data_IF_621143204819
#
_entry.id   IF_621143204819
#
_cell.length_a   1.000
_cell.length_b   1.000
_cell.length_c   1.000
_cell.angle_alpha   90.00
_cell.angle_beta   90.00
_cell.angle_gamma   90.00
#
_symmetry.space_group_name_H-M   'P 1'
#
loop_
_entity.id
_entity.type
_entity.pdbx_description
1 polymer ?
#
# COMPACT_ATOMS: atom_id res chain seq x y z
N UNK A 1 -16.93 47.36 -42.13
CA UNK A 1 -16.18 47.29 -40.63
C UNK A 1 -16.79 46.50 -39.82
N UNK A 2 -16.19 44.94 -39.91
CA UNK A 2 -16.20 44.26 -38.85
C UNK A 2 -15.34 43.15 -39.05
N UNK A 3 -14.45 42.68 -38.81
CA UNK A 3 -13.17 42.08 -38.90
C UNK A 3 -13.18 40.69 -37.81
N UNK A 4 -12.99 39.41 -38.41
CA UNK A 4 -13.09 38.31 -37.64
C UNK A 4 -13.05 37.95 -36.39
N UNK A 5 -13.82 36.92 -35.88
CA UNK A 5 -12.57 35.98 -35.10
C UNK A 5 -13.45 34.46 -35.34
N UNK A 6 -12.63 33.68 -36.35
CA UNK A 6 -12.59 32.46 -36.02
C UNK A 6 -11.87 32.08 -34.48
N UNK A 7 -11.86 30.50 -34.02
CA UNK A 7 -11.06 29.68 -33.31
C UNK A 7 -10.39 30.19 -32.18
N UNK A 8 -11.43 29.51 -31.06
CA UNK A 8 -11.20 29.04 -29.97
C UNK A 8 -11.78 28.36 -29.29
N UNK A 9 -12.28 26.91 -29.58
CA UNK A 9 -13.29 26.06 -28.54
C UNK A 9 -12.50 24.51 -28.53
N UNK A 10 -11.08 24.58 -28.19
CA UNK A 10 -10.61 23.21 -28.18
C UNK A 10 -9.40 23.49 -27.08
N UNK A 11 -9.61 23.87 -26.01
CA UNK A 11 -8.30 23.64 -24.99
C UNK A 11 -9.49 24.39 -23.36
N UNK A 12 -9.83 23.10 -22.78
CA UNK A 12 -9.88 22.98 -21.44
C UNK A 12 -10.21 22.01 -20.87
N UNK A 13 -10.19 20.79 -21.27
CA UNK A 13 -10.43 19.19 -20.67
C UNK A 13 -9.08 18.67 -19.54
N UNK A 14 -8.49 19.85 -19.14
CA UNK A 14 -7.46 19.75 -17.92
C UNK A 14 -8.12 19.21 -16.63
N UNK A 15 -8.57 17.78 -16.12
CA UNK A 15 -9.25 17.11 -15.56
C UNK A 15 -8.11 17.70 -13.93
N UNK A 16 -9.34 18.76 -13.61
CA UNK A 16 -8.78 19.01 -11.74
C UNK A 16 -9.39 17.49 -11.36
N UNK A 17 -8.54 16.41 -10.54
CA UNK A 17 -9.01 15.53 -9.64
C UNK A 17 -10.04 16.88 -8.97
N UNK A 18 -11.04 16.63 -9.76
CA UNK A 18 -12.24 16.59 -8.63
C UNK A 18 -12.09 16.05 -6.81
N UNK A 19 -12.47 16.49 -5.84
CA UNK A 19 -12.59 15.94 -5.02
C UNK A 19 -13.83 15.01 -4.89
N UNK A 20 -13.89 13.64 -5.79
CA UNK A 20 -14.77 12.30 -5.73
C UNK A 20 -15.38 12.74 -4.25
N UNK A 21 -16.46 12.88 -3.89
CA UNK A 21 -17.83 12.67 -3.17
C UNK A 21 -17.87 11.40 -3.33
N UNK A 22 -17.82 10.32 -1.86
CA UNK A 22 -17.60 9.08 -2.24
C UNK A 22 -19.47 9.14 -2.70
N UNK A 23 -19.56 7.96 -3.47
CA UNK A 23 -21.08 8.06 -4.34
C UNK A 23 -21.79 7.39 -3.44
N UNK A 24 -22.76 7.34 -2.80
CA UNK A 24 -23.79 6.84 -1.91
C UNK A 24 -24.79 6.16 -2.75
N UNK A 25 -24.82 4.62 -2.80
CA UNK A 25 -25.86 3.46 -3.37
C UNK A 25 -26.71 3.29 -1.96
N UNK A 26 -28.40 3.32 -2.63
CA UNK A 26 -29.44 2.66 -1.76
C UNK A 26 -30.17 1.39 -2.26
N UNK A 27 -31.06 0.41 -1.88
CA UNK A 27 -31.76 0.16 -2.71
C UNK A 27 -32.26 -1.08 -1.17
N UNK A 28 -33.37 -2.20 -1.35
CA UNK A 28 -33.58 -3.06 -0.84
C UNK A 28 -32.51 -4.58 -0.91
N UNK A 29 -32.04 -4.76 0.00
CA UNK A 29 -31.09 -6.23 0.42
C UNK A 29 -31.96 -7.32 0.99
N UNK A 30 -32.49 -8.52 0.14
CA UNK A 30 -32.91 -9.80 1.10
C UNK A 30 -31.94 -10.89 1.59
N UNK A 31 -32.82 -10.66 2.93
CA UNK A 31 -31.99 -11.79 3.25
C UNK A 31 -31.62 -12.84 3.28
N UNK A 32 -30.35 -13.37 2.61
CA UNK A 32 -29.93 -14.77 2.19
C UNK A 32 -30.60 -16.27 2.72
N UNK A 33 -30.40 -16.25 4.80
CA UNK A 33 -31.21 -17.11 5.25
C UNK A 33 -30.06 -17.98 5.44
N UNK A 34 -28.74 -18.13 5.26
CA UNK A 34 -27.44 -18.86 4.83
C UNK A 34 -26.43 -19.21 6.28
N UNK A 35 -27.00 -19.17 7.35
CA UNK A 35 -25.98 -19.23 8.45
C UNK A 35 -25.02 -18.10 8.55
N UNK A 36 -25.01 -17.30 8.03
CA UNK A 36 -23.96 -15.96 7.77
C UNK A 36 -24.87 -14.63 7.86
N UNK A 37 -24.51 -13.55 7.98
CA UNK A 37 -24.87 -12.13 8.13
C UNK A 37 -25.12 -11.46 6.49
N UNK A 38 -25.67 -12.40 5.76
CA UNK A 38 -25.51 -11.68 4.19
C UNK A 38 -26.63 -11.49 3.69
N UNK A 39 -27.19 -11.36 2.73
CA UNK A 39 -28.22 -10.73 1.81
C UNK A 39 -27.96 -10.12 0.17
N UNK A 40 -28.83 -10.21 -0.47
CA UNK A 40 -28.42 -10.02 -2.14
C UNK A 40 -29.85 -8.86 -2.82
N UNK A 41 -29.12 -8.36 -3.42
CA UNK A 41 -29.72 -6.70 -4.13
C UNK A 41 -29.12 -6.98 -5.84
N UNK A 42 -30.20 -7.02 -6.18
CA UNK A 42 -30.14 -6.56 -8.02
C UNK A 42 -30.73 -4.86 -8.34
N UNK A 43 -30.92 -3.85 -6.93
CA UNK A 43 -31.76 -2.89 -7.32
C UNK A 43 -31.26 -1.98 -6.26
N UNK A 44 -29.69 -2.13 -5.74
CA UNK A 44 -28.77 -1.04 -5.23
C UNK A 44 -28.63 -0.17 -6.77
N UNK A 45 -28.88 1.13 -6.73
CA UNK A 45 -28.54 2.46 -7.34
C UNK A 45 -28.33 3.74 -6.91
N UNK A 46 -27.56 4.09 -7.88
CA UNK A 46 -26.94 5.89 -7.18
C UNK A 46 -27.94 6.57 -7.38
N UNK A 47 -28.27 7.24 -6.49
CA UNK A 47 -30.12 8.05 -6.01
C UNK A 47 -31.11 7.24 -6.32
N UNK A 48 -32.44 7.79 -6.55
CA UNK A 48 -33.73 6.85 -7.00
C UNK A 48 -34.09 6.80 -8.25
N UNK A 49 -33.50 7.21 -9.02
CA UNK A 49 -33.81 7.31 -10.49
C UNK A 49 -32.40 7.20 -11.14
N UNK A 50 -31.48 6.88 -10.70
CA UNK A 50 -29.63 6.94 -10.79
C UNK A 50 -29.74 5.73 -11.82
N UNK A 51 -28.47 5.35 -12.04
CA UNK A 51 -27.93 3.85 -12.78
C UNK A 51 -27.95 3.17 -11.52
N UNK A 52 -28.13 1.74 -11.98
CA UNK A 52 -27.67 0.42 -10.71
C UNK A 52 -26.48 0.60 -10.12
N UNK A 53 -25.72 -0.13 -9.60
CA UNK A 53 -24.56 -0.31 -9.22
C UNK A 53 -23.99 -1.23 -9.35
N UNK A 54 -24.90 -2.53 -9.78
CA UNK A 54 -24.24 -3.27 -11.20
C UNK A 54 -25.65 -3.84 -11.69
N UNK A 55 -25.20 -4.58 -12.97
CA UNK A 55 -25.88 -5.25 -13.74
C UNK A 55 -26.28 -6.86 -13.36
N UNK A 56 -25.40 -7.19 -12.55
CA UNK A 56 -25.19 -8.80 -11.80
C UNK A 56 -25.78 -8.44 -10.44
N UNK A 57 -26.20 -9.29 -9.88
CA UNK A 57 -26.78 -9.58 -9.03
C UNK A 57 -25.55 -9.06 -7.35
N UNK A 58 -25.57 -8.50 -6.75
CA UNK A 58 -24.34 -8.02 -5.58
C UNK A 58 -24.70 -8.61 -4.49
N UNK A 59 -24.07 -9.90 -3.98
CA UNK A 59 -24.25 -10.44 -2.54
C UNK A 59 -23.12 -9.31 -1.68
N UNK A 60 -23.83 -8.75 -0.47
CA UNK A 60 -23.69 -8.05 0.38
C UNK A 60 -23.26 -8.92 1.48
N UNK A 61 -22.12 -9.02 2.36
CA UNK A 61 -22.01 -10.02 3.77
C UNK A 61 -21.33 -8.96 4.26
N UNK A 62 -21.60 -8.97 6.12
CA UNK A 62 -21.23 -7.96 6.80
C UNK A 62 -20.05 -8.38 7.43
N UNK A 63 -19.19 -7.25 7.44
CA UNK A 63 -17.47 -7.07 7.60
C UNK A 63 -17.53 -6.90 9.24
N UNK A 64 -18.12 -6.40 9.75
CA UNK A 64 -17.64 -6.07 11.49
C UNK A 64 -18.44 -6.34 12.17
N UNK A 65 -18.49 -6.60 13.59
CA UNK A 65 -19.04 -7.51 15.02
C UNK A 65 -20.15 -6.06 15.21
N UNK A 66 -20.92 -5.68 15.25
CA UNK A 66 -21.65 -4.72 15.60
C UNK A 66 -23.29 -5.35 15.96
N UNK A 67 -24.21 -4.58 16.60
CA UNK A 67 -25.38 -4.90 16.86
C UNK A 67 -26.63 -5.37 16.06
N UNK A 68 -26.53 -4.71 14.79
CA UNK A 68 -27.35 -5.04 13.31
C UNK A 68 -26.67 -5.05 12.06
N UNK A 69 -26.94 -6.10 11.34
CA UNK A 69 -27.09 -5.82 9.95
C UNK A 69 -28.13 -5.40 9.07
N UNK A 70 -27.75 -4.56 8.47
CA UNK A 70 -28.63 -4.47 7.36
C UNK A 70 -29.47 -4.59 6.72
N UNK A 71 -30.38 -5.87 6.98
CA UNK A 71 -31.21 -6.60 6.55
C UNK A 71 -32.78 -6.30 6.64
N UNK A 72 -33.44 -5.81 6.12
CA UNK A 72 -34.70 -4.96 6.14
C UNK A 72 -35.79 -6.02 4.70
N UNK A 73 -36.96 -6.20 4.96
CA UNK A 73 -38.01 -6.92 4.21
C UNK A 73 -38.17 -5.91 3.96
N UNK A 74 -38.81 -4.43 4.44
CA UNK A 74 -40.15 -3.79 3.47
C UNK A 74 -39.47 -2.48 3.70
N UNK A 75 -38.59 -1.94 3.91
CA UNK A 75 -38.14 -0.07 3.64
C UNK A 75 -36.49 -0.27 3.16
N UNK A 76 -36.13 0.64 2.31
CA UNK A 76 -34.42 0.59 1.92
C UNK A 76 -34.19 1.24 3.08
N UNK A 77 -33.02 0.83 4.10
CA UNK A 77 -32.66 1.19 5.08
C UNK A 77 -31.11 1.05 4.82
N UNK A 78 -30.90 -0.01 3.68
CA UNK A 78 -29.39 0.07 3.02
C UNK A 78 -28.72 1.07 2.48
N UNK A 79 -28.19 1.94 3.13
CA UNK A 79 -27.36 2.94 2.32
C UNK A 79 -25.67 2.98 2.61
N UNK A 80 -25.41 2.64 1.49
CA UNK A 80 -23.71 2.82 1.80
C UNK A 80 -22.99 3.42 0.81
N UNK A 81 -22.11 4.28 1.41
CA UNK A 81 -21.12 4.56 0.71
C UNK A 81 -20.21 3.75 -0.51
N UNK A 82 -20.28 3.48 -1.55
CA UNK A 82 -19.41 2.52 -2.34
C UNK A 82 -17.96 2.52 -2.30
N UNK A 83 -17.05 4.27 -2.52
CA UNK A 83 -15.80 4.41 -2.41
C UNK A 83 -15.53 4.24 -1.13
N UNK A 84 -15.57 3.33 0.45
CA UNK A 84 -15.14 4.13 1.33
C UNK A 84 -13.76 2.82 1.05
N UNK A 85 -13.67 1.54 0.48
CA UNK A 85 -12.65 0.85 1.00
C UNK A 85 -12.02 0.60 2.27
N UNK A 86 -10.52 0.92 2.35
CA UNK A 86 -10.34 0.38 4.10
C UNK A 86 -10.63 1.32 4.87
N UNK A 87 -12.12 2.32 4.92
CA UNK A 87 -12.30 3.41 5.80
C UNK A 87 -13.35 2.75 5.87
N UNK A 88 -13.83 2.04 5.40
CA UNK A 88 -15.02 0.92 5.74
C UNK A 88 -14.68 0.16 6.88
N UNK A 89 -13.74 0.06 6.72
CA UNK A 89 -12.95 -1.34 8.15
C UNK A 89 -12.92 -0.14 9.66
N UNK A 90 -13.63 -0.67 10.79
CA UNK A 90 -13.13 -0.28 11.64
C UNK A 90 -12.23 -0.70 12.72
N UNK A 91 -11.55 -1.62 12.30
CA UNK A 91 -10.33 -2.08 12.72
C UNK A 91 -8.80 -1.33 12.41
N UNK A 92 -8.09 -1.03 13.06
CA UNK A 92 -6.67 -0.33 12.59
C UNK A 92 -5.93 -0.91 11.40
N UNK A 93 -6.31 -1.50 10.75
CA UNK A 93 -5.62 -2.20 9.85
C UNK A 93 -5.71 -1.68 8.52
N UNK A 94 -7.01 -0.66 8.29
CA UNK A 94 -6.35 0.19 7.16
C UNK A 94 -6.39 -0.69 5.61
N UNK A 95 -5.48 -0.13 4.81
CA UNK A 95 -5.66 -1.31 3.68
C UNK A 95 -5.26 -2.21 3.47
N UNK A 96 -4.34 -2.72 5.03
CA UNK A 96 -4.07 -4.27 5.04
C UNK A 96 -5.26 -5.29 5.22
N UNK A 97 -6.03 -4.42 5.54
CA UNK A 97 -7.10 -5.18 6.28
C UNK A 97 -8.19 -5.15 4.79
N UNK A 98 -8.57 -4.03 3.87
CA UNK A 98 -9.11 -4.55 2.89
C UNK A 98 -8.52 -5.68 2.14
N UNK A 99 -7.19 -5.31 2.28
CA UNK A 99 -6.36 -6.76 1.20
C UNK A 99 -6.60 -8.21 2.08
N UNK A 100 -6.94 -7.82 3.15
CA UNK A 100 -7.35 -8.97 3.81
C UNK A 100 -8.18 -9.50 3.27
N UNK A 101 -9.89 -8.66 3.76
CA UNK A 101 -11.03 -9.12 2.97
C UNK A 101 -11.08 -10.06 1.87
N UNK A 102 -10.64 -9.06 0.97
CA UNK A 102 -10.39 -9.37 -0.07
C UNK A 102 -9.72 -11.23 -0.34
N UNK A 103 -8.72 -11.45 0.34
CA UNK A 103 -7.94 -12.42 0.05
C UNK A 103 -8.78 -13.60 0.82
N UNK A 104 -9.69 -13.36 1.83
CA UNK A 104 -10.36 -14.19 2.67
C UNK A 104 -11.20 -14.73 1.69
N UNK A 105 -12.17 -14.01 0.93
CA UNK A 105 -12.84 -14.67 -0.24
C UNK A 105 -13.04 -14.95 -0.92
N UNK A 106 -11.47 -14.12 -2.11
CA UNK A 106 -10.87 -15.29 -2.68
C UNK A 106 -10.53 -16.73 -2.24
N UNK A 107 -9.87 -17.23 -1.25
CA UNK A 107 -9.71 -18.22 -0.93
C UNK A 107 -11.05 -19.24 -0.23
N UNK A 108 -11.72 -18.34 0.15
CA UNK A 108 -12.93 -19.26 0.63
C UNK A 108 -14.49 -18.87 0.19
N UNK A 109 -14.76 -18.26 -0.23
CA UNK A 109 -16.13 -17.86 -0.53
C UNK A 109 -16.81 -18.76 -1.21
N UNK A 110 -15.74 -19.52 -2.62
CA UNK A 110 -16.41 -21.02 -3.21
C UNK A 110 -16.70 -21.67 -2.17
N UNK A 111 -15.82 -22.38 -1.29
CA UNK A 111 -15.81 -23.47 -0.79
C UNK A 111 -16.66 -23.44 0.53
N UNK A 112 -16.18 -22.19 1.48
CA UNK A 112 -16.92 -22.11 3.27
C UNK A 112 -18.61 -21.36 2.73
N UNK A 113 -18.40 -20.70 1.78
CA UNK A 113 -20.13 -19.61 1.70
C UNK A 113 -20.92 -20.28 0.55
N UNK A 114 -20.21 -20.34 -0.48
CA UNK A 114 -21.74 -21.00 -1.61
C UNK A 114 -21.73 -22.57 -1.82
N UNK A 115 -20.51 -23.76 -1.24
CA UNK A 115 -20.61 -24.64 -0.98
C UNK A 115 -20.85 -24.98 0.27
N UNK A 116 -20.56 -24.32 0.94
CA UNK A 116 -19.83 -25.23 2.54
C UNK A 116 -21.27 -25.35 3.48
N UNK A 117 -21.04 -25.59 4.67
CA UNK A 117 -21.91 -26.40 5.60
C UNK A 117 -22.26 -24.87 6.62
N UNK A 118 -22.95 -25.18 7.23
CA UNK A 118 -23.52 -23.58 8.10
C UNK A 118 -22.61 -23.53 8.95
N UNK A 119 -21.50 -24.77 9.70
CA UNK A 119 -20.44 -24.23 10.36
C UNK A 119 -19.64 -23.75 9.65
N UNK A 120 -19.24 -24.08 8.47
CA UNK A 120 -18.11 -23.01 7.63
C UNK A 120 -18.54 -21.68 7.15
N UNK A 121 -20.06 -21.75 6.76
CA UNK A 121 -20.22 -20.41 6.85
C UNK A 121 -20.21 -19.58 7.41
N UNK A 122 -20.68 -20.10 8.90
CA UNK A 122 -20.23 -18.97 10.27
C UNK A 122 -19.24 -19.17 10.76
N UNK A 123 -18.07 -20.06 10.23
CA UNK A 123 -16.50 -19.60 10.89
C UNK A 123 -16.21 -18.70 9.53
N UNK A 124 -16.71 -18.11 8.39
CA UNK A 124 -16.05 -17.43 7.75
C UNK A 124 -17.13 -16.21 8.28
N UNK A 125 -18.07 -15.72 8.87
CA UNK A 125 -18.38 -14.55 8.95
C UNK A 125 -17.79 -14.48 10.40
N UNK A 126 -17.04 -14.93 10.87
CA UNK A 126 -15.84 -15.03 12.34
C UNK A 126 -14.65 -14.46 11.91
N UNK A 127 -14.28 -14.90 10.47
CA UNK A 127 -12.51 -14.40 10.11
C UNK A 127 -13.16 -13.05 9.38
N UNK A 128 -14.47 -12.79 9.04
CA UNK A 128 -14.57 -11.43 8.40
C UNK A 128 -14.82 -10.28 9.24
N UNK A 129 -15.56 -10.46 11.06
CA UNK A 129 -15.60 -10.28 11.62
C UNK A 129 -14.18 -10.04 12.51
N UNK A 130 -13.04 -10.44 12.36
CA UNK A 130 -11.55 -10.61 13.14
C UNK A 130 -11.10 -9.53 12.44
N UNK A 131 -11.05 -9.79 11.35
CA UNK A 131 -10.21 -8.75 10.06
C UNK A 131 -11.02 -7.19 10.44
N UNK A 132 -12.57 -7.06 10.16
CA UNK A 132 -13.10 -5.88 9.98
C UNK A 132 -13.21 -5.27 11.49
N UNK A 133 -12.66 -5.62 12.37
CA UNK A 133 -12.51 -5.47 14.15
C UNK A 133 -11.09 -5.15 14.51
N UNK A 134 -10.61 -6.09 14.55
CA UNK A 134 -9.01 -6.49 15.57
C UNK A 134 -8.20 -6.62 14.56
N UNK A 135 -7.64 -7.00 13.65
CA UNK A 135 -6.89 -7.31 12.77
C UNK A 135 -6.33 -5.32 12.55
N UNK A 136 -5.11 -5.80 12.71
CA UNK A 136 -3.73 -3.96 12.48
C UNK A 136 -2.51 -4.70 11.77
N UNK A 137 -2.94 -5.35 10.72
CA UNK A 137 -1.58 -6.14 10.00
C UNK A 137 -0.81 -7.21 10.42
N UNK A 138 -0.27 -7.70 12.10
CA UNK A 138 -0.12 -8.12 12.83
C UNK A 138 -1.12 -9.51 12.46
N UNK A 139 0.28 -11.04 12.57
CA UNK A 139 -0.73 -12.39 13.22
C UNK A 139 -1.34 -11.93 14.90
N UNK A 140 -0.59 -11.23 15.03
CA UNK A 140 -0.74 -11.08 16.69
C UNK A 140 -2.47 -10.55 17.53
N UNK A 141 -2.78 -9.95 16.37
CA UNK A 141 -3.98 -9.24 16.34
C UNK A 141 -4.90 -10.50 15.72
N UNK A 142 -4.98 -11.55 15.67
CA UNK A 142 -5.90 -12.47 14.97
C UNK A 142 -6.07 -13.57 16.32
N UNK A 143 -7.03 -13.43 16.73
CA UNK A 143 -7.37 -14.27 18.28
C UNK A 143 -9.16 -14.84 18.38
N UNK A 144 -8.80 -15.88 18.86
CA UNK A 144 -10.13 -17.02 18.62
C UNK A 144 -10.65 -16.74 20.02
N UNK A 145 -10.01 -16.04 21.25
CA UNK A 145 -10.56 -16.31 22.44
C UNK A 145 -10.83 -14.52 22.93
N UNK A 146 -9.77 -13.65 22.58
CA UNK A 146 -9.73 -12.14 23.22
C UNK A 146 -9.99 -11.16 22.21
N UNK A 147 -9.64 -12.10 20.94
CA UNK A 147 -10.52 -10.76 20.07
C UNK A 147 -11.91 -10.19 19.71
N UNK A 148 -12.84 -9.38 19.37
CA UNK A 148 -13.97 -8.66 19.28
C UNK A 148 -14.64 -9.44 18.82
N UNK A 149 -14.64 -10.80 17.67
CA UNK A 149 -15.30 -11.57 17.11
C UNK A 149 -15.31 -12.70 18.21
N UNK A 150 -14.88 -13.37 18.75
CA UNK A 150 -14.60 -14.50 19.72
C UNK A 150 -15.43 -15.71 19.11
N UNK A 151 -14.73 -16.47 18.22
CA UNK A 151 -15.77 -17.63 17.89
C UNK A 151 -15.66 -18.97 18.78
N UNK A 152 -14.80 -19.01 19.53
CA UNK A 152 -14.50 -20.22 21.17
C UNK A 152 -16.36 -19.96 21.49
N UNK A 153 -16.48 -18.58 21.70
CA UNK A 153 -18.05 -18.77 22.75
C UNK A 153 -19.14 -18.67 21.72
N UNK A 154 -19.42 -19.29 20.54
CA UNK A 154 -20.18 -19.12 19.48
C UNK A 154 -20.94 -20.48 19.97
N UNK A 155 -22.21 -20.79 19.66
CA UNK A 155 -22.98 -22.23 19.67
C UNK A 155 -23.79 -22.26 18.63
N UNK A 156 -22.65 -23.11 17.58
CA UNK A 156 -23.32 -22.61 16.16
C UNK A 156 -24.85 -22.84 16.03
N UNK A 157 -25.51 -24.15 16.48
CA UNK A 157 -27.01 -23.99 16.73
C UNK A 157 -27.91 -23.43 16.30
N UNK A 158 -27.15 -22.21 17.41
CA UNK A 158 -28.02 -20.99 17.34
C UNK A 158 -28.68 -20.63 16.12
N UNK A 159 -27.44 -20.92 15.16
CA UNK A 159 -28.21 -20.28 13.70
C UNK A 159 -28.10 -21.48 12.77
N UNK A 160 -28.70 -22.28 13.21
CA UNK A 160 -29.48 -23.81 12.41
C UNK A 160 -27.69 -24.93 11.96
N UNK A 161 -26.49 -24.85 12.50
CA UNK A 161 -25.62 -25.43 12.52
C UNK A 161 -26.37 -26.76 13.49
N UNK A 162 -25.22 -28.13 13.46
CA UNK A 162 -26.08 -29.25 14.18
C UNK A 162 -24.56 -29.52 14.74
N UNK A 163 -23.53 -29.20 14.24
CA UNK A 163 -22.09 -29.50 14.76
C UNK A 163 -21.15 -29.10 15.10
N UNK A 164 -20.96 -28.70 16.58
CA UNK A 164 -20.12 -27.78 17.13
C UNK A 164 -18.83 -27.84 17.05
N UNK A 165 -18.25 -29.17 16.70
CA UNK A 165 -16.97 -29.58 16.39
C UNK A 165 -16.21 -29.17 15.41
N UNK A 166 -17.34 -28.99 14.87
CA UNK A 166 -17.10 -28.80 13.08
C UNK A 166 -17.23 -27.78 12.97
N UNK A 167 -17.78 -26.76 13.35
CA UNK A 167 -17.77 -25.42 13.64
C UNK A 167 -15.75 -25.44 14.11
N UNK A 168 -15.88 -25.44 15.41
CA UNK A 168 -14.23 -25.16 15.68
C UNK A 168 -13.35 -25.56 14.95
N UNK A 169 -13.61 -26.60 13.93
CA UNK A 169 -12.67 -27.38 12.46
C UNK A 169 -12.43 -26.06 12.00
N UNK A 170 -13.36 -25.57 11.72
CA UNK A 170 -13.61 -24.96 10.34
C UNK A 170 -12.78 -23.34 10.76
N UNK A 171 -13.57 -22.67 11.60
CA UNK A 171 -12.66 -21.46 12.16
C UNK A 171 -11.41 -21.64 12.51
N UNK A 172 -10.78 -22.78 13.57
CA UNK A 172 -9.62 -22.44 13.31
C UNK A 172 -8.56 -22.73 12.08
N UNK A 173 -9.12 -23.65 11.15
CA UNK A 173 -8.75 -23.69 9.85
C UNK A 173 -8.01 -22.09 9.42
N UNK A 174 -9.38 -21.29 9.39
CA UNK A 174 -8.96 -19.96 8.80
C UNK A 174 -8.79 -18.81 9.74
N UNK A 175 -8.59 -19.63 11.06
CA UNK A 175 -7.74 -18.18 11.42
C UNK A 175 -5.78 -18.67 11.30
N UNK A 176 -5.73 -19.94 11.64
CA UNK A 176 -4.39 -20.52 11.21
C UNK A 176 -3.71 -19.71 10.06
N UNK A 177 -4.74 -19.94 8.47
CA UNK A 177 -4.55 -19.10 7.25
C UNK A 177 -3.86 -18.07 7.60
N UNK A 178 -5.22 -17.12 7.88
CA UNK A 178 -5.16 -15.77 7.87
C UNK A 178 -3.78 -15.30 8.60
N UNK A 179 -3.48 -15.94 9.84
CA UNK A 179 -2.04 -15.99 10.72
C UNK A 179 -0.65 -15.94 9.76
N UNK A 180 -1.20 -16.97 9.11
CA UNK A 180 -0.01 -17.62 8.29
C UNK A 180 0.19 -16.47 6.75
N UNK A 181 -0.72 -16.02 6.08
CA UNK A 181 -0.69 -15.03 5.08
C UNK A 181 -0.72 -13.60 4.76
N UNK A 182 -2.23 -13.67 6.20
CA UNK A 182 -2.12 -11.89 6.09
C UNK A 182 -0.83 -10.94 6.43
N UNK A 183 0.07 -11.06 6.99
CA UNK A 183 1.07 -10.18 7.72
C UNK A 183 2.02 -10.27 6.84
N UNK A 184 1.84 -10.61 5.62
CA UNK A 184 2.60 -10.85 4.58
C UNK A 184 1.98 -10.40 3.14
N UNK A 185 0.40 -9.99 3.11
CA UNK A 185 -0.16 -9.84 2.12
C UNK A 185 0.26 -8.60 1.57
N UNK A 186 0.26 -8.09 0.28
CA UNK A 186 0.64 -6.50 0.22
C UNK A 186 -0.55 -6.05 0.08
N UNK A 187 -0.73 -4.79 0.27
CA UNK A 187 -1.89 -4.03 1.04
C UNK A 187 -2.37 -3.73 -0.52
N UNK A 188 -2.07 -3.53 -1.68
CA UNK A 188 -2.59 -3.20 -2.91
C UNK A 188 -3.25 -4.34 -3.66
N UNK A 189 -3.37 -5.84 -2.68
CA UNK A 189 -4.17 -7.05 -3.26
C UNK A 189 -5.44 -7.09 -3.60
N UNK A 190 -6.12 -6.80 -4.80
CA UNK A 190 -7.18 -7.13 -5.44
C UNK A 190 -8.08 -8.64 -5.58
N UNK A 191 -8.63 -8.98 -5.74
CA UNK A 191 -9.05 -10.22 -6.31
C UNK A 191 -9.16 -10.29 -7.54
N UNK A 192 -9.04 -11.24 -8.33
CA UNK A 192 -8.99 -11.92 -9.86
C UNK A 192 -10.43 -12.60 -10.07
N UNK A 193 -11.22 -12.90 -9.13
CA UNK A 193 -12.25 -13.54 -9.56
C UNK A 193 -12.98 -13.39 -9.24
N UNK A 194 -13.55 -12.59 -7.99
CA UNK A 194 -14.73 -11.87 -7.99
C UNK A 194 -14.73 -10.16 -8.14
N UNK A 195 -15.60 -9.54 -8.33
CA UNK A 195 -15.07 -8.13 -8.19
C UNK A 195 -16.26 -8.01 -6.71
N UNK A 196 -15.15 -7.11 -6.18
CA UNK A 196 -15.59 -6.81 -4.70
C UNK A 196 -15.33 -5.04 -4.31
N UNK A 197 -16.02 -4.68 -3.33
CA UNK A 197 -16.52 -3.70 -2.79
C UNK A 197 -16.68 -3.18 -1.57
N UNK A 198 -15.72 -2.43 -0.73
CA UNK A 198 -16.12 -2.51 0.53
C UNK A 198 -16.98 -0.84 0.90
N UNK A 199 -18.26 -1.61 1.55
CA UNK A 199 -19.69 -0.54 1.90
C UNK A 199 -19.26 0.03 3.26
N UNK A 200 -19.36 1.20 3.66
CA UNK A 200 -19.55 2.09 4.41
C UNK A 200 -20.70 2.10 4.53
N UNK A 201 -21.57 1.80 5.33
CA UNK A 201 -23.17 2.01 5.96
C UNK A 201 -23.10 3.96 6.19
N UNK A 202 -24.05 4.25 6.15
CA UNK A 202 -24.50 5.55 6.18
C UNK A 202 -24.19 5.70 7.62
N UNK A 203 -25.56 4.96 8.33
CA UNK A 203 -25.77 4.46 9.39
C UNK A 203 -24.83 3.93 10.12
N UNK A 204 -24.48 4.39 11.34
CA UNK A 204 -23.59 4.14 12.00
C UNK A 204 -24.08 2.51 12.72
N UNK A 205 -25.66 2.75 13.09
CA UNK A 205 -25.97 1.41 13.88
C UNK A 205 -26.18 0.23 13.25
N UNK A 206 -25.62 -0.01 11.57
CA UNK A 206 -25.55 -0.87 11.11
C UNK A 206 -24.43 -1.45 10.58
N UNK A 207 -23.70 -2.56 10.40
CA UNK A 207 -23.02 -3.14 9.92
C UNK A 207 -22.37 -3.00 8.79
N UNK A 208 -20.90 -2.53 8.35
CA UNK A 208 -20.51 -2.07 7.16
C UNK A 208 -20.34 -3.69 6.63
N UNK A 209 -20.30 -3.29 4.91
CA UNK A 209 -20.47 -4.60 4.15
C UNK A 209 -19.12 -4.68 3.10
N UNK A 210 -19.06 -6.20 2.61
CA UNK A 210 -18.25 -6.51 1.46
C UNK A 210 -19.33 -6.67 0.20
N UNK A 211 -19.53 -6.39 -0.79
CA UNK A 211 -20.46 -6.45 -2.05
C UNK A 211 -19.37 -6.95 -3.11
N UNK A 212 -19.91 -8.12 -3.19
CA UNK A 212 -19.42 -9.53 -3.64
C UNK A 212 -20.33 -9.64 -5.00
N UNK A 213 -19.68 -9.89 -6.33
CA UNK A 213 -19.84 -10.32 -7.33
C UNK A 213 -19.70 -11.45 -8.37
N UNK A 214 -20.30 -12.21 -8.51
CA UNK A 214 -19.50 -13.17 -9.72
C UNK A 214 -18.98 -12.95 -10.59
N UNK A 215 -17.99 -12.21 -10.69
CA UNK A 215 -17.66 -11.80 -12.04
C UNK A 215 -16.47 -11.64 -11.56
N UNK A 216 -15.03 -11.63 -12.75
CA UNK A 216 -13.69 -10.97 -12.80
C UNK A 216 -13.90 -9.67 -12.84
N UNK A 217 -12.93 -9.26 -12.31
CA UNK A 217 -13.13 -7.79 -11.80
C UNK A 217 -12.53 -7.24 -13.55
N UNK A 218 -12.87 -6.15 -13.59
CA UNK A 218 -11.29 -5.48 -14.81
C UNK A 218 -10.34 -5.49 -14.58
N UNK A 219 -9.36 -5.69 -15.12
CA UNK A 219 -7.99 -5.70 -15.52
C UNK A 219 -7.15 -4.24 -14.64
N UNK A 220 -6.70 -4.49 -13.84
CA UNK A 220 -6.10 -3.26 -12.96
C UNK A 220 -4.79 -3.18 -13.67
N UNK A 221 -4.31 -1.86 -13.60
CA UNK A 221 -2.80 -1.18 -13.84
C UNK A 221 -2.09 -1.93 -12.94
N UNK A 222 -0.48 -2.46 -13.55
CA UNK A 222 0.48 -2.58 -12.17
C UNK A 222 0.61 -1.58 -11.52
N UNK A 223 1.45 -2.04 -10.13
CA UNK A 223 2.03 -1.19 -9.14
C UNK A 223 3.40 -1.65 -9.04
N UNK A 224 4.46 -0.31 -8.64
CA UNK A 224 5.77 -0.04 -8.47
C UNK A 224 6.01 0.12 -7.12
N UNK A 225 7.12 -1.09 -6.27
CA UNK A 225 7.27 0.09 -4.86
C UNK A 225 9.38 0.09 -4.99
N UNK A 226 9.23 1.29 -5.01
CA UNK A 226 10.51 1.63 -5.79
C UNK A 226 11.33 1.75 -4.12
N UNK A 227 12.95 1.54 -3.82
CA UNK A 227 13.67 1.51 -2.98
C UNK A 227 14.90 2.29 -3.59
N UNK A 228 15.62 3.29 -2.97
CA UNK A 228 16.96 3.67 -3.10
C UNK A 228 17.83 4.00 -1.83
N UNK A 229 19.08 3.17 -2.41
CA UNK A 229 20.30 3.02 -1.39
C UNK A 229 21.34 3.99 -2.15
N UNK A 230 22.56 4.34 -1.38
CA UNK A 230 23.56 4.70 -1.28
C UNK A 230 23.65 6.07 -0.45
N UNK A 231 25.15 6.63 -0.68
CA UNK A 231 25.23 7.66 0.24
C UNK A 231 25.11 8.90 -0.54
N UNK A 232 24.73 10.05 0.12
CA UNK A 232 23.99 11.24 -0.61
C UNK A 232 25.74 12.48 -0.71
N UNK A 233 26.38 12.28 -1.25
CA UNK A 233 27.57 12.75 -1.52
C UNK A 233 28.06 12.87 -2.76
N UNK A 234 28.41 14.39 -3.35
CA UNK A 234 28.92 14.18 -4.92
C UNK A 234 29.90 13.19 -4.92
N UNK A 235 29.93 12.78 -6.57
CA UNK A 235 30.30 11.47 -6.63
C UNK A 235 30.62 9.70 -6.24
N UNK A 236 29.81 10.10 -5.27
CA UNK A 236 28.84 8.78 -4.67
C UNK A 236 27.74 8.19 -5.84
N UNK A 237 27.67 6.96 -5.78
CA UNK A 237 26.47 6.24 -6.93
C UNK A 237 25.27 6.16 -5.90
N UNK A 238 23.92 6.71 -6.24
CA UNK A 238 22.87 6.06 -5.75
C UNK A 238 22.53 5.15 -6.46
N UNK A 239 21.64 3.64 -6.06
CA UNK A 239 21.10 2.41 -6.65
C UNK A 239 19.37 2.27 -6.00
N UNK A 240 18.70 2.44 -7.63
CA UNK A 240 17.50 2.26 -7.76
C UNK A 240 16.97 0.71 -7.69
N UNK A 241 15.86 0.46 -7.29
CA UNK A 241 15.30 -0.72 -7.79
C UNK A 241 14.29 -0.65 -7.12
N UNK A 242 13.08 -1.85 -7.35
CA UNK A 242 12.07 -1.57 -6.90
C UNK A 242 11.38 -3.18 -7.51
N UNK A 243 9.97 -3.45 -6.58
CA UNK A 243 9.39 -4.46 -6.88
C UNK A 243 8.03 -4.10 -8.21
N UNK A 244 7.95 -5.15 -8.80
CA UNK A 244 7.06 -5.23 -9.72
C UNK A 244 5.94 -5.86 -9.24
N UNK A 245 4.92 -5.78 -9.29
CA UNK A 245 3.40 -6.60 -8.70
C UNK A 245 2.40 -5.73 -9.83
N UNK A 246 1.16 -7.48 -10.46
CA UNK A 246 0.11 -6.77 -10.72
C UNK A 246 -0.63 -7.64 -10.46
N UNK A 247 -2.38 -7.56 -10.17
CA UNK A 247 -3.41 -8.03 -9.58
C UNK A 247 -3.42 -9.33 -10.44
N UNK A 248 -3.82 -9.17 -11.88
CA UNK A 248 -4.08 -9.89 -12.48
C UNK A 248 -3.01 -10.75 -12.96
N UNK A 249 -1.41 -10.84 -12.35
CA UNK A 249 -0.64 -11.80 -12.86
C UNK A 249 -0.13 -11.59 -14.37
N UNK A 250 -0.31 -10.07 -14.80
CA UNK A 250 0.48 -9.54 -15.75
C UNK A 250 2.19 -9.77 -15.57
N UNK A 251 2.66 -10.16 -16.73
CA UNK A 251 3.78 -9.83 -17.07
C UNK A 251 4.64 -8.45 -16.59
N UNK A 252 5.68 -8.08 -16.11
CA UNK A 252 6.25 -6.62 -16.64
C UNK A 252 6.59 -6.71 -17.61
N UNK A 253 6.63 -5.76 -18.99
CA UNK A 253 7.39 -5.21 -19.90
C UNK A 253 8.72 -5.01 -19.81
N UNK A 254 9.65 -6.04 -20.06
CA UNK A 254 10.93 -5.55 -20.31
C UNK A 254 11.40 -4.71 -21.57
N UNK A 255 10.78 -4.53 -22.06
CA UNK A 255 10.92 -3.74 -23.75
C UNK A 255 11.50 -2.35 -23.42
N UNK A 256 12.28 -1.88 -24.43
CA UNK A 256 12.59 -0.07 -24.41
C UNK A 256 11.21 0.53 -24.83
N UNK A 257 10.46 0.20 -24.20
CA UNK A 257 9.33 0.62 -23.78
C UNK A 257 7.93 0.66 -22.58
N UNK A 258 8.86 -0.69 -21.80
CA UNK A 258 8.35 -0.95 -20.52
C UNK A 258 8.42 -0.07 -19.19
N UNK A 259 8.76 -0.61 -18.25
CA UNK A 259 8.76 -0.19 -16.72
C UNK A 259 10.04 1.21 -17.17
N UNK A 260 9.65 2.28 -16.65
CA UNK A 260 10.03 3.33 -16.72
C UNK A 260 10.65 3.88 -15.32
N UNK A 261 12.01 4.47 -14.96
CA UNK A 261 12.49 5.08 -13.88
C UNK A 261 12.74 6.62 -14.41
N UNK A 262 13.11 7.18 -13.41
CA UNK A 262 13.32 8.45 -13.10
C UNK A 262 14.41 9.01 -11.62
N UNK A 263 15.56 9.12 -11.73
CA UNK A 263 16.21 9.98 -10.57
C UNK A 263 15.69 11.19 -10.83
N UNK A 264 15.33 12.05 -9.72
CA UNK A 264 14.74 13.00 -9.17
C UNK A 264 15.12 14.14 -8.06
N UNK A 265 16.33 15.19 -8.27
CA UNK A 265 16.69 15.98 -7.42
C UNK A 265 15.50 16.79 -7.56
N UNK A 266 15.75 17.33 -5.62
CA UNK A 266 14.66 18.58 -5.32
C UNK A 266 15.21 18.89 -3.76
N UNK A 267 15.01 20.54 -3.70
CA UNK A 267 15.75 21.08 -2.62
C UNK A 267 14.18 20.77 -1.60
N UNK A 268 13.18 20.03 -1.64
CA UNK A 268 11.84 19.63 -1.04
C UNK A 268 12.45 18.50 -0.33
N UNK A 269 12.28 18.08 0.84
CA UNK A 269 12.53 16.66 1.16
C UNK A 269 10.99 15.94 0.97
N UNK A 270 10.34 16.36 0.53
CA UNK A 270 9.19 15.56 -0.35
C UNK A 270 8.56 15.94 -1.57
N UNK A 271 8.42 15.06 -2.37
CA UNK A 271 7.66 15.06 -4.22
C UNK A 271 6.73 13.82 -4.09
N UNK A 272 5.16 14.05 -5.00
CA UNK A 272 4.30 12.98 -4.42
C UNK A 272 4.75 13.03 -6.17
N UNK A 273 5.76 13.65 -6.94
CA UNK A 273 5.74 13.06 -8.77
C UNK A 273 7.23 13.35 -9.06
N UNK A 274 8.07 13.11 -9.85
CA UNK A 274 9.32 13.26 -10.67
C UNK A 274 8.86 15.03 -11.41
N UNK A 275 7.54 15.23 -11.51
CA UNK A 275 7.30 16.47 -11.92
C UNK A 275 7.76 17.89 -11.26
N UNK A 276 7.62 17.44 -9.57
CA UNK A 276 8.04 17.98 -8.80
C UNK A 276 9.80 18.55 -8.61
N UNK A 277 10.17 17.76 -8.99
CA UNK A 277 11.89 18.43 -9.14
C UNK A 277 12.28 18.25 -10.13
N UNK A 278 13.71 18.07 -10.30
CA UNK A 278 14.59 17.98 -11.51
C UNK A 278 15.35 16.71 -11.98
N UNK A 279 14.76 16.13 -12.92
CA UNK A 279 14.94 14.89 -13.68
C UNK A 279 16.69 14.85 -14.20
N UNK A 280 17.13 14.20 -12.97
CA UNK A 280 18.49 14.20 -13.58
C UNK A 280 18.97 12.93 -14.39
N UNK A 281 18.50 11.75 -14.13
CA UNK A 281 18.41 10.88 -15.34
C UNK A 281 17.37 9.38 -15.55
N UNK A 282 17.17 9.41 -16.58
CA UNK A 282 15.93 8.65 -16.94
C UNK A 282 16.34 7.13 -17.57
N UNK A 283 15.21 6.70 -17.87
CA UNK A 283 15.54 5.76 -19.40
C UNK A 283 14.20 4.19 -18.74
N UNK A 284 14.23 3.11 -19.26
CA UNK A 284 13.78 1.73 -19.10
C UNK A 284 14.55 1.22 -18.07
N UNK A 285 13.90 0.45 -17.20
CA UNK A 285 14.21 -0.65 -15.66
C UNK A 285 15.17 -2.06 -17.04
N UNK A 286 14.46 -2.39 -17.20
CA UNK A 286 14.51 -3.58 -18.46
C UNK A 286 14.16 -4.77 -17.28
N UNK A 287 13.30 -4.12 -16.70
CA UNK A 287 12.68 -5.22 -16.04
C UNK A 287 13.22 -5.04 -14.14
N UNK A 288 11.93 -5.77 -13.11
CA UNK A 288 12.35 -5.32 -11.66
C UNK A 288 13.38 -6.13 -11.27
N UNK A 289 14.20 -7.31 -12.08
CA UNK A 289 15.40 -7.68 -11.85
C UNK A 289 16.52 -6.90 -11.41
N UNK A 290 16.49 -5.81 -12.19
CA UNK A 290 17.30 -4.94 -12.69
C UNK A 290 17.56 -3.87 -11.75
N UNK A 291 19.00 -3.21 -11.58
CA UNK A 291 18.92 -2.17 -10.96
C UNK A 291 19.60 -1.26 -11.90
N UNK A 292 19.02 0.13 -11.52
CA UNK A 292 19.80 1.63 -12.04
C UNK A 292 20.34 1.77 -10.84
N UNK A 293 21.66 2.98 -11.10
CA UNK A 293 22.15 3.89 -10.84
C UNK A 293 22.77 5.11 -11.80
N UNK A 294 22.60 6.03 -10.54
CA UNK A 294 22.92 7.17 -10.68
C UNK A 294 24.18 8.13 -9.50
N UNK A 295 25.09 8.31 -10.45
CA UNK A 295 26.58 9.08 -9.61
C UNK A 295 26.15 10.74 -9.67
N UNK A 296 26.22 10.93 -8.57
CA UNK A 296 25.54 12.55 -8.01
C UNK A 296 26.67 13.10 -8.52
N UNK A 297 25.94 14.08 -8.83
CA UNK A 297 26.60 15.39 -9.86
C UNK A 297 26.96 16.49 -8.81
N UNK A 298 27.85 17.30 -8.86
CA UNK A 298 28.40 18.64 -8.42
C UNK A 298 26.58 19.63 -8.31
N UNK A 299 26.12 19.33 -9.51
CA UNK A 299 24.79 20.13 -9.33
C UNK A 299 23.44 19.73 -8.74
N UNK A 300 23.98 18.64 -8.03
CA UNK A 300 23.31 17.89 -7.22
C UNK A 300 23.12 18.34 -5.15
N UNK A 301 24.34 18.78 -5.30
CA UNK A 301 25.03 19.59 -4.00
C UNK A 301 23.44 20.47 -3.22
N UNK A 302 23.69 19.93 -1.84
CA UNK A 302 22.82 20.45 -1.08
C UNK A 302 20.83 19.98 -1.58
N UNK A 303 20.64 19.06 -2.86
CA UNK A 303 19.29 18.63 -3.10
C UNK A 303 19.24 17.46 -2.57
N UNK A 304 17.66 16.63 -2.35
CA UNK A 304 17.23 15.41 -1.67
C UNK A 304 17.21 14.85 -3.36
N UNK A 305 17.48 13.54 -3.12
CA UNK A 305 17.75 12.63 -4.20
C UNK A 305 16.30 11.73 -4.04
N UNK A 306 15.87 11.31 -4.95
CA UNK A 306 14.34 10.39 -5.12
C UNK A 306 14.57 9.46 -6.26
N UNK A 307 14.05 8.41 -6.35
CA UNK A 307 13.81 7.30 -7.32
C UNK A 307 12.53 7.44 -7.71
N UNK A 308 12.13 7.52 -8.80
CA UNK A 308 10.70 7.54 -9.61
C UNK A 308 10.29 6.39 -10.68
N UNK A 309 9.46 5.37 -10.41
CA UNK A 309 9.49 4.44 -10.74
C UNK A 309 8.12 4.19 -11.54
N UNK A 310 7.32 4.12 -13.26
CA UNK A 310 6.20 4.16 -13.51
C UNK A 310 6.16 2.78 -14.34
N UNK A 311 5.75 1.48 -13.91
CA UNK A 311 5.51 0.28 -14.53
C UNK A 311 4.55 -0.09 -15.29
N UNK A 312 4.89 -0.76 -16.44
CA UNK A 312 4.28 -1.46 -17.39
C UNK A 312 4.08 -2.96 -17.09
N UNK A 313 2.86 -3.19 -17.63
CA UNK A 313 2.69 -4.38 -17.96
C UNK A 313 2.57 -4.75 -19.80
N UNK A 314 3.26 -6.23 -19.96
CA UNK A 314 3.39 -6.62 -21.01
C UNK A 314 1.92 -6.53 -21.75
N UNK A 315 0.61 -7.50 -21.08
CA UNK A 315 -0.94 -7.75 -21.39
C UNK A 315 -1.96 -7.09 -20.12
N UNK A 316 -2.73 -6.62 -20.54
CA UNK A 316 -3.73 -6.13 -19.93
C UNK A 316 -4.04 -4.68 -19.89
N UNK A 317 -3.68 -3.83 -18.54
CA UNK A 317 -4.40 -2.18 -18.43
C UNK A 317 -2.99 -1.80 -18.02
N UNK A 318 -2.53 -1.19 -18.46
CA UNK A 318 -1.07 -0.26 -18.87
C UNK A 318 -0.76 0.84 -19.40
N UNK A 319 0.07 2.08 -18.73
CA UNK A 319 0.69 1.88 -17.65
C UNK A 319 0.19 2.33 -16.15
N UNK A 320 0.97 1.64 -14.70
CA UNK A 320 0.63 1.99 -13.84
C UNK A 320 0.99 3.42 -13.52
N UNK A 321 0.43 3.79 -12.44
CA UNK A 321 0.94 5.05 -11.87
C UNK A 321 2.42 5.44 -11.23
N UNK A 322 2.96 6.27 -11.49
CA UNK A 322 4.26 6.80 -10.81
C UNK A 322 4.52 6.45 -9.53
N UNK A 323 5.20 6.00 -8.86
CA UNK A 323 5.50 5.84 -7.85
C UNK A 323 6.87 6.45 -7.20
N UNK A 324 7.12 7.47 -6.42
CA UNK A 324 8.60 7.82 -6.10
C UNK A 324 8.98 7.33 -4.51
N UNK A 325 10.25 7.26 -3.93
CA UNK A 325 10.79 6.92 -2.65
C UNK A 325 10.57 8.06 -1.82
N UNK A 326 10.68 7.69 -0.52
CA UNK A 326 11.27 8.66 0.15
C UNK A 326 13.11 9.39 -0.14
N UNK A 327 13.21 10.85 0.60
CA UNK A 327 14.20 11.05 -0.09
C UNK A 327 15.62 10.15 0.51
N UNK A 328 16.47 10.79 -0.62
CA UNK A 328 18.14 10.73 0.42
C UNK A 328 18.72 11.76 0.33
N UNK A 329 19.24 12.36 1.62
CA UNK A 329 20.25 13.32 1.37
C UNK A 329 19.68 14.60 2.69
N UNK A 330 19.86 15.86 2.57
CA UNK A 330 20.54 16.02 1.17
C UNK A 330 22.00 16.08 1.04
N UNK A 331 22.66 16.08 -0.89
CA UNK A 331 23.88 15.67 -1.34
C UNK A 331 24.62 16.68 -0.16
N UNK A 332 25.69 15.85 -0.27
CA UNK A 332 26.96 16.57 0.59
C UNK A 332 28.25 16.77 -0.56
N UNK A 333 28.94 17.82 -0.22
CA UNK A 333 30.18 18.09 -0.93
C UNK A 333 31.49 16.85 -0.01
N UNK A 334 32.12 16.07 -1.62
CA UNK A 334 33.15 15.11 -1.22
C UNK A 334 34.28 15.46 -0.17
N UNK A 335 34.29 15.29 1.10
CA UNK A 335 35.44 15.57 1.92
C UNK A 335 36.85 14.24 1.08
N UNK A 336 37.56 15.39 0.33
CA UNK A 336 38.68 14.51 0.12
C UNK A 336 39.72 14.87 1.24
N UNK A 337 39.73 13.28 2.00
CA UNK A 337 41.23 14.11 2.90
C UNK A 337 42.03 14.04 2.19
N UNK A 338 42.87 15.42 2.51
CA UNK A 338 43.82 15.44 2.21
C UNK A 338 45.17 14.85 2.97
N UNK A 339 46.15 14.60 1.87
CA UNK A 339 47.07 13.54 2.55
C UNK A 339 48.12 14.81 3.18
N UNK A 340 48.47 13.57 4.28
CA UNK A 340 49.35 14.16 5.52
C UNK A 340 50.21 15.45 5.00
N UNK A 341 50.41 17.03 4.68
CA UNK A 341 51.24 17.62 4.26
C UNK A 341 52.50 17.17 5.14
N UNK A 342 53.53 16.60 4.08
CA UNK A 342 54.48 16.54 4.78
C UNK A 342 55.21 17.23 5.74
N UNK A 343 55.03 17.39 7.34
CA UNK A 343 56.19 18.23 7.86
C UNK A 343 56.98 18.08 7.16
N UNK A 344 57.66 19.78 7.17
CA UNK A 344 58.92 20.15 6.57
C UNK A 344 60.07 19.31 7.41
N UNK A 345 60.73 18.20 7.63
CA UNK A 345 61.24 17.71 8.75
C UNK A 345 62.80 18.41 8.70
N UNK A 346 62.73 19.05 9.78
CA UNK A 346 63.87 19.67 10.11
C UNK A 346 64.96 20.00 9.35
N UNK A 347 65.33 20.23 8.89
CA UNK A 347 67.02 19.97 7.91
C UNK A 347 67.92 19.73 9.12
N UNK A 348 68.71 18.81 8.75
CA UNK A 348 70.11 18.47 9.32
C UNK A 348 70.84 18.76 9.96
N UNK A 349 70.65 20.76 9.79
CA UNK A 349 71.21 21.84 10.26
C UNK A 349 70.65 22.01 11.42
N UNK A 350 69.47 22.25 11.29
CA UNK A 350 68.45 22.49 12.68
C UNK A 350 68.38 21.94 13.90
N UNK A 351 68.40 20.41 13.71
CA UNK A 351 68.75 19.39 14.45
C UNK A 351 70.31 19.50 15.35
N UNK A 352 71.54 19.59 14.41
CA UNK A 352 72.77 20.21 15.23
C UNK A 352 72.87 21.58 15.75
N UNK A 353 71.76 22.78 15.16
CA UNK A 353 71.82 23.81 15.53
C UNK A 353 71.17 23.43 17.50
N UNK A 354 70.29 22.59 18.05
CA UNK A 354 69.62 21.83 19.07
C UNK A 354 70.25 21.24 20.13
N UNK A 355 71.49 20.70 19.46
CA UNK A 355 72.74 19.90 20.55
C UNK A 355 73.20 20.77 21.61
N UNK A 356 73.47 22.77 21.08
CA UNK A 356 74.19 23.54 22.15
C UNK A 356 73.35 24.01 23.38
N UNK A 357 72.55 24.27 22.70
CA UNK A 357 70.87 25.07 23.02
C UNK A 357 70.65 24.07 24.59
N UNK A 358 70.41 22.60 25.02
CA UNK A 358 70.24 21.60 25.76
C UNK A 358 71.68 21.70 26.87
N UNK A 359 72.72 21.97 26.31
CA UNK A 359 73.76 21.73 27.07
C UNK A 359 74.24 22.43 28.18
N UNK A 360 73.89 23.99 27.55
CA UNK A 360 73.85 25.16 28.34
C UNK A 360 72.77 25.50 29.36
N UNK A 361 71.62 24.86 29.22
CA UNK A 361 70.67 24.58 30.03
C UNK A 361 71.26 23.68 31.54
N UNK A 362 72.03 22.53 31.28
CA UNK A 362 72.38 21.27 32.06
C UNK A 362 73.45 22.22 33.04
N UNK A 363 74.26 23.14 32.85
CA UNK A 363 75.42 23.43 33.36
C UNK A 363 74.75 24.26 34.28
N UNK A 364 73.70 24.89 35.16
CA UNK A 364 73.38 25.80 35.81
C UNK A 364 73.14 25.49 36.92
N UNK A 365 72.84 24.04 37.41
CA UNK A 365 72.41 23.38 38.55
C UNK A 365 73.21 22.25 39.40
N UNK A 366 74.66 22.54 38.74
CA UNK A 366 75.19 21.66 39.30
C UNK A 366 76.60 22.42 40.38
N UNK A 367 76.17 24.05 40.63
CA UNK A 367 77.47 24.62 41.38
C UNK A 367 76.34 24.97 42.81
N UNK A 368 76.16 24.08 43.54
CA UNK A 368 76.11 24.62 45.06
C UNK A 368 75.42 22.98 45.85
N UNK A 369 76.56 22.62 46.29
CA UNK A 369 76.71 21.66 47.57
C UNK A 369 78.08 21.37 47.57
#
# INVERSE_FOLDING_TARGET
MRTQILTLAAMLAMAVPGLSSAAAISGPVTYAGSGIYSGTSTSLAYDPDGPLYSDDEVLLICIDHRTNPPFTYSTPKAQFETEAGATAIRGPSGAAGEAAIYWLLDQYYLTFYKTGTIEQRRALQYALWEIGNDYDGSAASINTSTGSSRPALENVIDYGGTDQAAFVTAYTTLYDAMKANLPTLRTSYRSTTYTMDLFRNLDPAYQHMVALIERAPPNTVPVAEPAITGTPQVGSTVTGSYTYTDNNGDIEDPSGTGTSYQFVTSPNPSIASASEGTVVASGTTGGAGQTVSYTLQATDLNQYVFFCVKPAAQTGASPGAEVCTSPVGPVTARVVQQAPTPVPGLGLWALLGLTPLIAWLGIGRQRRA
#
